data_IF_152996084318
#
_entry.id   IF_152996084318
#
_cell.length_a   1.000
_cell.length_b   1.000
_cell.length_c   1.000
_cell.angle_alpha   90.00
_cell.angle_beta   90.00
_cell.angle_gamma   90.00
#
_symmetry.space_group_name_H-M   'P 1'
#
loop_
_entity.id
_entity.type
_entity.pdbx_description
1 polymer ?
#
# COMPACT_ATOMS: atom_id res chain seq x y z
N UNK A 1 -1.08 -5.46 -8.53
CA UNK A 1 -1.37 -7.02 -7.33
C UNK A 1 -0.02 -6.89 -6.33
N UNK A 2 1.26 -6.54 -7.11
CA UNK A 2 2.32 -7.03 -6.34
C UNK A 2 2.34 -5.64 -5.32
N UNK A 3 2.23 -4.21 -5.95
CA UNK A 3 2.25 -2.99 -5.03
C UNK A 3 1.57 -3.06 -3.76
N UNK A 4 0.05 -3.80 -3.65
CA UNK A 4 -0.99 -4.24 -2.81
C UNK A 4 -0.66 -5.28 -1.96
N UNK A 5 0.27 -5.88 -2.42
CA UNK A 5 1.00 -7.33 -1.47
C UNK A 5 2.14 -6.83 -0.96
N UNK A 6 2.79 -5.67 -1.25
CA UNK A 6 3.93 -5.08 -0.70
C UNK A 6 3.45 -4.32 0.35
N UNK A 7 2.74 -3.29 0.41
CA UNK A 7 1.88 -2.75 1.00
C UNK A 7 1.23 -3.11 2.46
N UNK A 8 0.76 -4.10 1.95
CA UNK A 8 0.45 -5.04 3.48
C UNK A 8 1.63 -5.54 4.09
N UNK A 9 2.90 -6.03 3.22
CA UNK A 9 3.68 -6.70 3.95
C UNK A 9 4.44 -5.92 4.66
N UNK A 10 4.53 -4.57 4.14
CA UNK A 10 5.23 -3.17 4.94
C UNK A 10 4.90 -3.05 6.28
N UNK A 11 3.10 -2.98 6.05
CA UNK A 11 2.76 -2.46 7.32
C UNK A 11 2.24 -3.60 8.63
N UNK A 12 2.53 -5.22 7.88
CA UNK A 12 2.36 -6.38 9.01
C UNK A 12 4.24 -6.39 9.42
N UNK A 13 5.03 -5.94 9.04
CA UNK A 13 6.53 -6.27 9.17
C UNK A 13 6.96 -5.02 9.83
N UNK A 14 7.16 -3.91 9.16
CA UNK A 14 7.58 -3.02 9.47
C UNK A 14 6.82 -1.85 10.64
N UNK A 15 5.28 -1.94 10.58
CA UNK A 15 4.15 -1.60 11.47
C UNK A 15 3.51 0.16 10.61
N UNK A 16 4.45 0.34 9.41
CA UNK A 16 3.83 1.02 8.60
C UNK A 16 2.36 0.98 8.00
N UNK A 17 1.41 1.21 7.97
CA UNK A 17 0.25 1.53 7.30
C UNK A 17 0.70 2.50 6.29
N UNK A 18 0.58 2.17 5.29
CA UNK A 18 0.85 2.79 4.10
C UNK A 18 0.32 2.85 2.75
N UNK A 19 0.32 3.95 1.48
CA UNK A 19 -0.49 3.25 0.22
C UNK A 19 0.07 2.53 -0.20
N UNK A 20 -1.15 2.27 -1.69
CA UNK A 20 -0.75 1.43 -2.40
C UNK A 20 0.74 2.08 -3.34
N UNK A 21 1.06 2.82 -3.60
CA UNK A 21 2.49 3.75 -4.29
C UNK A 21 3.59 3.47 -2.99
N UNK A 22 3.29 3.67 -1.88
CA UNK A 22 4.58 3.25 -1.24
C UNK A 22 4.91 1.69 -1.51
N UNK A 23 3.97 0.64 -1.67
CA UNK A 23 3.99 -0.59 -1.80
C UNK A 23 4.26 -0.96 -3.24
N UNK A 24 4.25 -0.15 -4.14
CA UNK A 24 5.23 -0.13 -5.51
C UNK A 24 6.52 0.05 -5.51
N UNK A 25 6.49 1.67 -4.93
CA UNK A 25 8.05 2.34 -4.32
C UNK A 25 9.18 0.99 -4.14
N UNK A 26 8.56 0.54 -2.93
CA UNK A 26 9.67 -0.51 -2.24
C UNK A 26 9.76 -2.01 -2.87
N UNK A 27 8.56 -1.99 -3.74
CA UNK A 27 9.04 -3.38 -4.68
C UNK A 27 9.58 -3.45 -5.43
N UNK A 28 10.08 -2.47 -6.16
CA UNK A 28 10.85 -1.32 -7.50
C UNK A 28 11.80 -1.06 -6.71
N UNK A 29 12.20 -1.11 -5.48
CA UNK A 29 13.94 -0.44 -4.78
C UNK A 29 14.29 -2.11 -4.44
N UNK A 30 13.62 -2.83 -3.99
CA UNK A 30 14.14 -4.33 -3.53
C UNK A 30 14.27 -5.28 -4.95
N UNK A 31 13.18 -5.31 -6.07
CA UNK A 31 14.11 -5.60 -7.48
C UNK A 31 15.23 -5.17 -8.05
N UNK A 32 15.29 -3.67 -7.94
CA UNK A 32 16.72 -2.44 -8.13
C UNK A 32 17.60 -4.00 -7.53
N UNK A 33 17.65 -3.49 -5.94
CA UNK A 33 18.69 -4.45 -5.32
C UNK A 33 18.91 -5.69 -5.84
N UNK A 34 17.87 -6.32 -6.13
CA UNK A 34 18.26 -8.30 -6.86
C UNK A 34 18.85 -8.19 -8.49
N UNK A 35 18.72 -6.65 -9.00
CA UNK A 35 18.68 -6.81 -10.45
C UNK A 35 20.54 -6.65 -10.86
N UNK A 36 20.86 -5.69 -9.79
CA UNK A 36 22.01 -4.77 -10.25
C UNK A 36 22.87 -5.13 -9.28
N UNK A 37 24.01 -5.04 -9.68
CA UNK A 37 25.37 -5.26 -8.48
C UNK A 37 25.18 -4.02 -7.72
N UNK A 38 25.70 -3.67 -6.78
CA UNK A 38 25.83 -2.84 -5.79
C UNK A 38 27.49 -3.34 -5.07
N UNK A 39 27.75 -2.02 -5.14
CA UNK A 39 29.43 -1.82 -4.29
C UNK A 39 28.76 -1.69 -2.76
N UNK A 40 30.27 -2.19 -1.43
CA UNK A 40 29.71 -2.27 -0.52
C UNK A 40 29.38 -0.93 0.11
N UNK A 41 28.39 -0.19 1.25
CA UNK A 41 28.18 1.05 1.16
C UNK A 41 26.99 1.46 0.31
N UNK A 42 26.86 1.17 -0.59
CA UNK A 42 25.60 1.60 -1.87
C UNK A 42 24.07 1.61 -1.00
N UNK A 43 23.46 2.42 -1.17
CA UNK A 43 21.85 3.03 -0.35
C UNK A 43 20.80 3.06 -1.84
N UNK A 44 19.72 2.36 -1.71
CA UNK A 44 19.02 2.24 -2.61
C UNK A 44 17.89 3.30 -1.68
N UNK A 45 17.47 4.53 -1.84
CA UNK A 45 16.71 5.25 -1.66
C UNK A 45 15.06 5.32 -1.71
N UNK A 46 14.04 5.32 -1.18
CA UNK A 46 12.77 5.62 -1.82
C UNK A 46 11.77 6.30 -1.04
N UNK A 47 10.58 6.29 -1.48
CA UNK A 47 9.72 7.58 -1.09
C UNK A 47 7.98 6.80 -0.20
N UNK A 48 7.45 6.95 0.55
CA UNK A 48 6.27 6.26 0.83
C UNK A 48 5.25 7.64 1.31
N UNK A 49 4.64 7.89 0.05
CA UNK A 49 4.27 9.44 -0.14
C UNK A 49 3.07 9.32 0.90
N UNK A 50 2.61 8.43 1.65
CA UNK A 50 0.70 8.84 2.27
C UNK A 50 0.80 7.68 3.38
N UNK A 51 -0.57 7.89 4.07
CA UNK A 51 -0.97 6.77 4.82
C UNK A 51 -1.78 5.92 4.38
N UNK A 52 -1.93 4.64 5.19
CA UNK A 52 -2.88 3.67 4.33
C UNK A 52 -4.35 3.79 4.49
N UNK A 53 -5.07 4.33 5.51
CA UNK A 53 -6.05 4.80 6.07
C UNK A 53 -7.31 5.91 4.83
N UNK A 54 -6.62 6.44 3.48
CA UNK A 54 -7.23 6.98 2.55
C UNK A 54 -7.32 5.93 1.64
N UNK A 55 -6.90 4.69 2.09
CA UNK A 55 -7.48 3.43 1.16
C UNK A 55 -8.30 2.63 1.67
N UNK A 56 -9.26 2.58 2.59
CA UNK A 56 -9.99 1.63 3.61
C UNK A 56 -11.20 1.05 2.32
N UNK A 57 -11.58 2.04 1.38
CA UNK A 57 -12.70 2.02 0.03
C UNK A 57 -11.83 0.75 -1.12
N UNK A 58 -11.10 0.55 -0.95
CA UNK A 58 -9.98 0.55 -2.33
C UNK A 58 -9.49 -1.29 -2.28
N UNK A 59 -9.43 -1.83 -3.27
CA UNK A 59 -8.22 -3.01 -3.23
C UNK A 59 -7.15 -3.18 -2.09
N UNK A 60 -6.47 -2.08 -1.45
CA UNK A 60 -5.76 -2.37 -0.54
C UNK A 60 -6.23 -3.04 0.48
N UNK A 61 -7.60 -2.79 1.08
CA UNK A 61 -8.40 -3.34 2.27
C UNK A 61 -9.56 -4.57 1.75
N UNK A 62 -9.90 -4.00 0.91
CA UNK A 62 -11.05 -4.73 0.20
C UNK A 62 -10.75 -5.89 -0.69
N UNK A 63 -11.31 -7.46 -0.98
CA UNK A 63 -11.13 -8.27 -1.76
C UNK A 63 -11.90 -8.09 -2.83
N UNK A 64 -12.82 -6.84 -3.46
CA UNK A 64 -13.21 -6.79 -4.06
C UNK A 64 -13.67 -5.46 -4.21
N UNK A 65 -13.88 -4.88 -5.35
CA UNK A 65 -14.86 -3.41 -5.59
C UNK A 65 -16.17 -3.74 -4.74
N UNK A 66 -16.68 -2.45 -3.69
CA UNK A 66 -18.04 -2.24 -3.29
C UNK A 66 -19.08 -1.70 -4.66
N UNK A 67 -20.14 -2.48 -4.53
CA UNK A 67 -21.05 -1.82 -5.49
C UNK A 67 -21.68 -0.60 -4.92
N UNK A 68 -22.43 0.27 -5.99
CA UNK A 68 -22.99 1.53 -5.32
C UNK A 68 -23.56 1.40 -3.96
N UNK A 69 -24.62 0.76 -4.24
CA UNK A 69 -25.32 0.90 -2.88
C UNK A 69 -24.50 0.30 -1.60
N UNK A 70 -23.56 -0.87 -1.92
CA UNK A 70 -23.05 -1.14 -0.56
C UNK A 70 -22.07 -0.22 -0.05
N UNK A 71 -21.23 1.24 -1.26
CA UNK A 71 -20.73 2.31 -0.86
C UNK A 71 -21.59 3.53 -0.48
N UNK A 72 -23.01 3.29 -0.71
CA UNK A 72 -23.74 4.38 -0.03
C UNK A 72 -24.01 3.88 1.53
N UNK A 73 -24.19 2.69 1.70
CA UNK A 73 -24.60 1.82 2.82
C UNK A 73 -23.51 2.10 4.38
N UNK A 74 -21.98 2.23 3.25
CA UNK A 74 -21.02 2.51 4.19
C UNK A 74 -20.59 3.80 4.26
N UNK A 75 -21.43 4.97 3.97
CA UNK A 75 -21.38 6.68 3.98
C UNK A 75 -22.24 6.89 4.80
N UNK A 76 -23.94 6.20 5.00
CA UNK A 76 -24.33 6.60 5.43
C UNK A 76 -24.42 5.72 7.04
N UNK A 77 -23.44 4.70 7.09
CA UNK A 77 -22.83 4.09 8.63
C UNK A 77 -21.80 5.47 8.86
N UNK A 78 -20.95 6.02 8.44
CA UNK A 78 -19.76 6.94 8.49
C UNK A 78 -20.26 8.36 9.10
N UNK A 79 -21.54 8.53 8.86
CA UNK A 79 -22.21 9.57 9.43
C UNK A 79 -23.38 9.67 10.38
N UNK A 80 -23.30 8.18 10.79
CA UNK A 80 -23.95 8.01 11.73
C UNK A 80 -23.69 7.88 13.63
N UNK A 81 -22.42 8.45 13.52
CA UNK A 81 -21.51 9.26 14.44
C UNK A 81 -20.67 10.31 14.26
#
# INVERSE_FOLDING_TARGET
>A
DEAIKMARKIARKEALGVGISSGANVAAAIKLAEKYSFDEGDKIVTILPDYAARYFSTRLFLKRRLTTEEHKKMLELARKD
#
